data_IF_232430501500
#
_entry.id   IF_232430501500
#
_cell.length_a   1.000
_cell.length_b   1.000
_cell.length_c   1.000
_cell.angle_alpha   90.00
_cell.angle_beta   90.00
_cell.angle_gamma   90.00
#
_symmetry.space_group_name_H-M   'P 1'
#
loop_
_entity.id
_entity.type
_entity.pdbx_description
1 polymer ?
#
# COMPACT_ATOMS: atom_id res chain seq x y z
N UNK A 1 6.65 16.25 -37.46
CA UNK A 1 5.69 15.35 -36.72
C UNK A 1 6.96 14.90 -35.78
N UNK A 2 6.34 15.10 -34.63
CA UNK A 2 7.01 14.99 -33.56
C UNK A 2 7.07 13.35 -33.12
N UNK A 3 8.64 13.29 -32.96
CA UNK A 3 8.71 11.35 -33.58
C UNK A 3 7.88 10.89 -32.29
N UNK A 4 7.01 10.14 -32.79
CA UNK A 4 6.33 9.37 -31.96
C UNK A 4 6.89 8.24 -30.45
N UNK A 5 6.48 8.86 -29.64
CA UNK A 5 6.73 8.25 -28.44
C UNK A 5 6.87 6.49 -28.21
N UNK A 6 8.55 5.80 -28.65
CA UNK A 6 8.96 4.77 -28.52
C UNK A 6 9.44 3.99 -27.17
N UNK A 7 9.03 3.31 -26.46
CA UNK A 7 9.55 2.75 -25.39
C UNK A 7 10.47 1.89 -25.58
N UNK A 8 10.41 1.12 -26.54
CA UNK A 8 12.19 0.30 -26.69
C UNK A 8 13.23 1.29 -27.18
N UNK A 9 13.31 2.32 -27.64
CA UNK A 9 14.67 2.98 -28.11
C UNK A 9 14.60 4.05 -27.18
N UNK A 10 13.82 4.91 -26.27
CA UNK A 10 13.07 6.02 -25.28
C UNK A 10 14.47 5.63 -24.31
N UNK A 11 15.41 6.45 -23.94
CA UNK A 11 16.19 6.58 -23.09
C UNK A 11 16.39 8.27 -21.75
N UNK A 12 15.93 7.67 -20.49
CA UNK A 12 15.44 8.40 -19.81
C UNK A 12 15.15 7.34 -18.20
N UNK A 13 14.23 8.24 -16.88
CA UNK A 13 14.49 7.66 -15.90
C UNK A 13 13.30 7.95 -15.15
N UNK A 14 12.49 7.02 -14.80
CA UNK A 14 11.12 7.27 -13.86
C UNK A 14 11.35 6.47 -12.10
N UNK A 15 10.85 7.65 -11.21
CA UNK A 15 10.71 7.16 -10.17
C UNK A 15 9.77 6.93 -9.39
N UNK A 16 9.09 5.37 -9.16
CA UNK A 16 7.95 5.00 -8.13
C UNK A 16 8.16 5.09 -6.82
N UNK A 17 7.54 5.78 -5.91
CA UNK A 17 6.87 5.57 -4.72
C UNK A 17 6.40 4.44 -4.02
N UNK A 18 6.06 3.84 -3.26
CA UNK A 18 5.28 2.97 -2.94
C UNK A 18 5.95 2.35 -1.54
N UNK A 19 4.69 1.65 -0.71
CA UNK A 19 5.32 0.73 0.44
C UNK A 19 6.06 -0.38 0.47
N UNK A 20 6.79 -0.79 1.38
CA UNK A 20 7.28 -2.55 0.93
C UNK A 20 6.78 -3.60 0.64
N UNK A 21 5.19 -3.10 1.32
CA UNK A 21 4.36 -4.05 0.55
C UNK A 21 3.99 -4.04 -0.64
N UNK A 22 4.01 -3.12 -1.66
CA UNK A 22 3.71 -2.46 -2.90
C UNK A 22 5.26 -3.07 -3.85
N UNK A 23 6.10 -2.68 -3.36
CA UNK A 23 7.24 -2.70 -4.03
C UNK A 23 7.64 -4.12 -3.50
N UNK A 24 7.23 -5.15 -3.11
CA UNK A 24 7.07 -6.83 -3.06
C UNK A 24 5.69 -7.34 -3.77
N UNK A 25 4.96 -6.74 -3.77
CA UNK A 25 3.93 -7.23 -5.38
C UNK A 25 3.88 -6.97 -6.39
N UNK A 26 4.60 -5.41 -6.49
CA UNK A 26 4.67 -4.68 -7.93
C UNK A 26 5.83 -5.47 -8.76
N UNK A 27 7.11 -4.54 -8.04
CA UNK A 27 8.59 -4.66 -8.61
C UNK A 27 8.80 -6.05 -9.22
N UNK A 28 8.73 -6.83 -8.72
CA UNK A 28 9.14 -8.04 -8.62
C UNK A 28 8.65 -8.45 -10.67
N UNK A 29 7.41 -8.10 -10.65
CA UNK A 29 6.55 -8.21 -12.33
C UNK A 29 6.65 -7.23 -12.91
N UNK A 30 7.00 -5.96 -12.76
CA UNK A 30 7.22 -4.88 -13.47
C UNK A 30 8.24 -4.95 -13.66
N UNK A 31 9.57 -5.24 -13.26
CA UNK A 31 10.80 -4.83 -13.48
C UNK A 31 11.07 -5.49 -14.52
N UNK A 32 11.04 -7.08 -14.98
CA UNK A 32 11.38 -8.17 -15.83
C UNK A 32 10.29 -7.64 -17.14
N UNK A 33 9.35 -7.17 -16.97
CA UNK A 33 8.39 -6.98 -18.09
C UNK A 33 8.75 -5.28 -18.62
N UNK A 34 9.28 -4.62 -17.44
CA UNK A 34 9.63 -2.82 -18.32
C UNK A 34 10.86 -3.52 -19.11
N UNK A 35 12.07 -4.15 -18.20
CA UNK A 35 13.25 -4.49 -19.06
C UNK A 35 13.15 -4.70 -20.48
N UNK A 36 12.19 -5.29 -20.54
CA UNK A 36 11.86 -5.73 -22.12
C UNK A 36 11.40 -4.88 -22.97
N UNK A 37 10.36 -4.00 -22.64
CA UNK A 37 9.57 -3.41 -23.02
C UNK A 37 10.03 -2.15 -23.42
N UNK A 38 11.14 -1.58 -22.61
CA UNK A 38 11.72 -0.16 -22.31
C UNK A 38 13.28 -0.31 -21.80
N UNK A 39 14.04 -0.79 -22.32
CA UNK A 39 15.49 -1.58 -22.07
C UNK A 39 16.35 -0.45 -21.72
N UNK A 40 15.87 1.06 -21.93
CA UNK A 40 17.34 1.92 -21.60
C UNK A 40 16.66 2.67 -21.03
N UNK A 41 15.02 2.79 -20.44
CA UNK A 41 14.56 2.79 -19.23
C UNK A 41 14.88 2.74 -17.89
N UNK A 42 15.44 3.56 -17.03
CA UNK A 42 15.93 3.57 -15.55
C UNK A 42 15.00 3.94 -14.49
N UNK A 43 14.23 2.36 -13.38
CA UNK A 43 13.39 2.60 -12.95
C UNK A 43 14.06 2.95 -11.52
N UNK A 44 13.86 3.81 -10.26
CA UNK A 44 13.88 4.26 -9.31
C UNK A 44 12.74 3.83 -8.34
N UNK A 45 12.87 2.56 -7.82
CA UNK A 45 12.28 2.23 -6.81
C UNK A 45 12.15 3.19 -5.15
N UNK A 46 11.16 3.89 -4.76
CA UNK A 46 11.50 4.49 -3.55
C UNK A 46 10.38 4.43 -2.62
N UNK A 47 11.02 4.36 -0.85
CA UNK A 47 9.89 3.97 -0.29
C UNK A 47 9.06 4.88 0.39
N UNK A 48 7.81 4.64 0.76
CA UNK A 48 6.63 5.64 1.16
C UNK A 48 6.97 6.46 2.60
N UNK A 49 6.81 7.65 2.16
CA UNK A 49 7.22 9.03 3.14
C UNK A 49 6.19 9.63 3.34
N UNK A 50 6.27 10.43 4.28
CA UNK A 50 4.99 11.25 4.66
C UNK A 50 4.98 12.44 4.01
N UNK A 51 5.79 13.33 2.95
CA UNK A 51 6.03 14.10 1.97
C UNK A 51 5.57 13.82 0.65
N UNK A 52 5.04 12.48 0.34
CA UNK A 52 5.04 12.18 -1.21
C UNK A 52 4.14 13.18 -2.12
N UNK A 53 3.32 13.10 -1.75
CA UNK A 53 2.82 14.43 -2.48
C UNK A 53 3.27 15.41 -2.94
N UNK A 54 3.88 16.35 -1.70
CA UNK A 54 4.75 17.23 -2.08
C UNK A 54 5.88 16.70 -2.88
N UNK A 55 6.17 15.93 -2.79
CA UNK A 55 7.69 15.04 -3.74
C UNK A 55 6.96 14.88 -5.51
N UNK A 56 5.74 14.68 -5.23
CA UNK A 56 5.26 15.09 -6.44
C UNK A 56 5.20 16.50 -7.33
N UNK A 57 4.88 17.16 -6.46
CA UNK A 57 5.11 18.73 -6.55
C UNK A 57 6.29 19.16 -6.83
N UNK A 58 7.74 18.68 -5.84
CA UNK A 58 9.02 19.01 -6.46
C UNK A 58 9.86 18.30 -7.48
N UNK A 59 8.73 17.36 -8.04
CA UNK A 59 9.60 16.81 -9.11
C UNK A 59 10.79 15.74 -8.98
N UNK A 60 10.32 15.36 -7.43
CA UNK A 60 11.64 14.28 -6.83
C UNK A 60 10.99 12.77 -6.91
N UNK A 61 9.56 12.57 -7.02
CA UNK A 61 8.71 11.56 -7.81
C UNK A 61 8.28 11.54 -8.69
N UNK A 62 7.84 10.57 -9.72
CA UNK A 62 6.83 11.01 -10.79
C UNK A 62 5.56 9.74 -10.51
N UNK A 63 5.92 8.41 -10.10
CA UNK A 63 4.30 7.98 -9.79
C UNK A 63 4.16 7.89 -8.09
N UNK A 64 3.38 7.58 -7.52
CA UNK A 64 3.55 7.25 -6.71
C UNK A 64 1.87 5.56 -6.66
N UNK A 65 1.89 4.89 -5.66
CA UNK A 65 1.18 4.01 -5.82
C UNK A 65 1.31 3.43 -3.88
N UNK A 66 -0.01 3.86 -3.93
CA UNK A 66 -0.66 3.04 -2.43
C UNK A 66 -2.00 3.72 -2.08
N UNK A 67 -2.30 3.67 -0.78
CA UNK A 67 -3.38 4.18 0.38
C UNK A 67 -3.23 5.25 0.70
N UNK A 68 -4.33 6.39 -0.37
CA UNK A 68 -3.96 7.89 0.15
C UNK A 68 -5.48 8.46 0.25
N UNK A 69 -6.09 9.53 1.39
CA UNK A 69 -6.78 10.56 1.35
C UNK A 69 -6.66 11.37 -0.28
N UNK A 70 -7.94 12.11 -0.35
CA UNK A 70 -8.24 13.08 -1.29
C UNK A 70 -7.01 14.11 -1.35
N UNK A 71 -6.29 13.81 -2.87
CA UNK A 71 -5.32 14.73 -3.18
C UNK A 71 -5.76 15.97 -3.15
N UNK A 72 -4.48 16.65 -3.70
CA UNK A 72 -4.42 18.07 -3.76
C UNK A 72 -5.01 18.39 -5.76
N UNK A 73 -5.99 19.86 -5.99
CA UNK A 73 -6.15 19.58 -7.06
C UNK A 73 -5.25 19.27 -8.21
N UNK A 74 -4.21 19.52 -8.44
CA UNK A 74 -2.77 19.60 -9.21
C UNK A 74 -2.70 17.98 -9.32
N UNK A 75 -2.96 17.07 -8.31
CA UNK A 75 -2.44 15.44 -8.11
C UNK A 75 -3.79 14.74 -9.22
N UNK A 76 -3.60 14.47 -9.83
CA UNK A 76 -4.43 13.24 -10.66
C UNK A 76 -4.22 11.65 -9.45
N UNK A 77 -5.45 11.66 -9.95
CA UNK A 77 -5.92 9.78 -8.90
C UNK A 77 -5.96 8.72 -10.10
N UNK A 78 -6.05 7.70 -10.12
CA UNK A 78 -6.56 6.57 -10.49
C UNK A 78 -6.42 5.41 -9.74
N UNK A 79 -7.69 4.98 -9.34
CA UNK A 79 -7.75 3.71 -8.46
C UNK A 79 -7.15 2.83 -9.21
N UNK A 80 -6.40 1.53 -8.56
CA UNK A 80 -5.90 0.89 -9.28
C UNK A 80 -6.52 -0.55 -8.11
N UNK A 81 -7.02 -0.62 -7.09
CA UNK A 81 -7.24 -1.93 -6.53
C UNK A 81 -8.15 -1.76 -5.07
N UNK A 82 -9.11 -2.50 -4.87
CA UNK A 82 -10.15 -1.90 -3.65
C UNK A 82 -9.53 -3.24 -2.89
N UNK A 83 -9.53 -2.85 -1.71
CA UNK A 83 -9.11 -3.77 -0.33
C UNK A 83 -9.63 -3.68 1.20
N UNK A 84 -9.71 -4.43 1.65
CA UNK A 84 -10.70 -4.20 3.03
C UNK A 84 -9.23 -4.78 4.27
N UNK A 85 -9.81 -4.68 5.29
CA UNK A 85 -8.64 -4.27 6.69
C UNK A 85 -9.60 -5.54 7.19
N UNK A 86 -8.32 -6.55 7.38
CA UNK A 86 -8.44 -7.37 8.81
C UNK A 86 -7.89 -7.62 9.87
N UNK A 87 -8.27 -7.92 11.44
CA UNK A 87 -7.31 -8.16 12.35
C UNK A 87 -6.46 -9.29 12.04
N UNK A 88 -5.24 -9.32 12.49
CA UNK A 88 -4.06 -10.18 12.41
C UNK A 88 -3.60 -10.12 13.99
N UNK A 89 -3.27 -11.85 14.28
CA UNK A 89 -2.75 -11.97 15.59
C UNK A 89 -2.11 -12.88 15.31
N UNK A 90 -1.18 -13.01 16.62
CA UNK A 90 -0.39 -14.74 16.73
C UNK A 90 -1.20 -16.13 16.88
N UNK A 91 -0.30 -17.13 16.49
CA UNK A 91 -1.24 -18.16 16.57
C UNK A 91 -1.04 -18.62 18.27
N UNK A 92 -2.00 -18.98 19.13
CA UNK A 92 -2.10 -19.30 20.63
C UNK A 92 -2.60 -17.72 20.83
N UNK A 93 -2.86 -16.32 20.49
CA UNK A 93 -2.78 -15.34 21.04
C UNK A 93 -4.44 -15.66 21.72
N UNK A 94 -4.49 -15.05 23.25
CA UNK A 94 -6.20 -15.29 23.72
C UNK A 94 -7.48 -15.08 22.96
N UNK A 95 -7.08 -13.76 21.94
CA UNK A 95 -8.58 -13.94 21.34
C UNK A 95 -8.38 -14.53 19.68
N UNK A 96 -7.61 -15.27 19.55
CA UNK A 96 -7.24 -16.58 17.96
C UNK A 96 -8.78 -16.61 17.68
N UNK A 97 -9.66 -16.67 17.73
CA UNK A 97 -10.57 -17.36 17.45
C UNK A 97 -11.66 -16.22 16.90
N UNK A 98 -12.10 -14.90 18.19
CA UNK A 98 -13.02 -14.45 18.33
C UNK A 98 -12.56 -12.92 19.12
N UNK A 99 -12.66 -11.69 18.66
CA UNK A 99 -12.54 -10.44 19.55
C UNK A 99 -13.67 -9.49 19.68
N UNK A 100 -14.11 -9.15 20.49
CA UNK A 100 -15.33 -7.77 21.04
C UNK A 100 -14.84 -6.89 20.63
N UNK A 101 -15.74 -5.85 20.27
CA UNK A 101 -15.06 -4.52 20.43
C UNK A 101 -14.17 -4.07 21.85
N UNK A 102 -15.45 -4.26 22.95
CA UNK A 102 -14.61 -4.01 24.34
C UNK A 102 -13.07 -4.79 24.07
N UNK A 103 -13.09 -6.13 23.64
CA UNK A 103 -11.33 -6.39 24.02
C UNK A 103 -10.69 -6.05 22.85
N UNK A 104 -11.22 -6.06 21.68
CA UNK A 104 -10.15 -5.03 20.78
C UNK A 104 -9.75 -3.78 21.28
N UNK A 105 -10.53 -3.17 22.12
CA UNK A 105 -10.16 -1.48 22.43
C UNK A 105 -9.08 -1.57 23.64
N UNK A 106 -9.10 -2.29 24.35
CA UNK A 106 -8.68 -2.55 25.63
C UNK A 106 -7.02 -3.15 25.17
N UNK A 107 -6.88 -4.20 24.01
CA UNK A 107 -5.62 -4.42 23.33
C UNK A 107 -4.42 -3.17 22.85
N UNK A 108 -3.15 -3.88 22.97
CA UNK A 108 -1.76 -3.15 22.58
C UNK A 108 -2.13 -3.72 20.79
N UNK A 109 -2.15 -2.56 19.98
CA UNK A 109 -2.03 -2.53 18.70
C UNK A 109 -0.77 -1.80 18.18
N UNK A 110 0.00 -2.86 17.20
CA UNK A 110 1.02 -2.50 16.38
C UNK A 110 0.14 -1.59 15.13
N UNK A 111 0.37 -0.76 14.78
CA UNK A 111 0.31 0.42 13.29
C UNK A 111 1.55 0.70 12.25
N UNK A 112 1.06 0.41 11.30
CA UNK A 112 1.54 0.80 10.11
C UNK A 112 1.40 2.22 9.89
N UNK A 113 2.68 3.28 9.93
CA UNK A 113 3.09 4.31 10.08
C UNK A 113 4.17 4.72 9.35
N UNK A 114 4.52 5.41 8.31
CA UNK A 114 5.43 5.65 7.39
C UNK A 114 6.37 6.89 8.29
N UNK A 115 5.43 7.74 9.10
CA UNK A 115 6.16 9.10 9.19
C UNK A 115 6.70 8.61 11.39
N UNK A 116 6.23 7.07 11.60
CA UNK A 116 6.04 6.95 13.19
C UNK A 116 5.31 7.82 14.21
N UNK A 117 4.35 8.55 13.47
CA UNK A 117 3.31 9.53 14.25
C UNK A 117 1.70 9.75 13.48
N UNK A 118 0.98 10.42 14.08
CA UNK A 118 -0.41 10.52 13.37
C UNK A 118 -0.87 9.36 13.78
N UNK A 119 -2.55 9.34 13.29
CA UNK A 119 -3.42 8.94 13.35
C UNK A 119 -4.09 8.31 11.78
N UNK A 120 -4.14 6.68 11.86
CA UNK A 120 -4.39 6.13 10.80
C UNK A 120 -6.55 6.32 10.92
N UNK A 121 -6.34 6.34 9.38
CA UNK A 121 -8.37 6.29 8.88
C UNK A 121 -8.76 5.21 10.03
N UNK A 122 -8.31 4.63 10.78
CA UNK A 122 -8.74 3.66 11.49
C UNK A 122 -9.69 4.21 13.15
N UNK A 123 -8.33 5.01 13.46
CA UNK A 123 -8.61 5.80 14.49
C UNK A 123 -9.51 7.00 14.21
N UNK A 124 -9.70 7.56 13.10
CA UNK A 124 -10.63 8.43 12.62
C UNK A 124 -12.04 7.96 12.47
N UNK A 125 -11.97 6.78 12.35
CA UNK A 125 -13.34 6.23 12.11
C UNK A 125 -14.13 5.60 13.72
N UNK A 126 -12.84 5.17 14.66
CA UNK A 126 -13.01 4.79 15.93
C UNK A 126 -13.25 6.17 16.40
N UNK A 127 -12.54 7.35 16.76
CA UNK A 127 -12.74 8.36 17.16
C UNK A 127 -14.12 8.93 16.64
N UNK A 128 -14.61 8.87 15.68
CA UNK A 128 -16.37 9.29 15.04
C UNK A 128 -17.35 8.22 16.00
N UNK A 129 -16.74 7.36 17.09
CA UNK A 129 -17.54 6.92 17.70
C UNK A 129 -17.18 6.81 18.91
N UNK A 130 -16.34 7.85 19.69
CA UNK A 130 -15.95 8.34 20.85
C UNK A 130 -15.02 7.55 21.59
N UNK A 131 -14.62 5.97 20.53
CA UNK A 131 -13.86 5.72 21.11
C UNK A 131 -12.24 5.76 20.61
N UNK A 132 -11.49 4.65 21.08
CA UNK A 132 -9.92 4.89 21.13
C UNK A 132 -9.48 3.91 21.58
N UNK A 133 -8.36 3.63 20.77
CA UNK A 133 -7.47 2.65 20.78
C UNK A 133 -5.76 2.25 21.12
N UNK A 134 -5.40 1.98 22.15
CA UNK A 134 -3.77 2.05 22.51
C UNK A 134 -2.90 1.45 21.05
N UNK A 135 -1.69 2.31 20.25
CA UNK A 135 -1.11 1.76 19.94
C UNK A 135 0.64 1.69 20.42
N UNK A 136 0.80 0.54 20.78
CA UNK A 136 1.70 0.20 21.41
C UNK A 136 3.04 0.76 20.58
N UNK A 137 3.14 0.24 19.35
CA UNK A 137 4.18 0.27 18.53
C UNK A 137 3.90 0.37 16.91
N UNK A 138 4.51 1.82 16.50
CA UNK A 138 4.44 2.33 14.96
C UNK A 138 5.41 1.89 14.28
N UNK A 139 5.64 0.96 13.18
CA UNK A 139 6.18 0.60 12.32
C UNK A 139 6.26 1.25 10.97
N UNK A 140 7.38 1.45 9.89
CA UNK A 140 6.79 1.85 8.79
C UNK A 140 6.58 0.83 7.62
N UNK A 141 7.04 -0.60 7.83
CA UNK A 141 7.18 -1.46 6.85
C UNK A 141 6.31 -2.90 7.23
N UNK A 142 5.14 -3.17 6.36
CA UNK A 142 4.39 -4.17 6.75
C UNK A 142 5.38 -5.80 7.13
N UNK A 143 6.21 -5.87 6.73
CA UNK A 143 7.13 -7.12 7.09
C UNK A 143 7.33 -7.42 8.20
N UNK A 144 8.14 -6.19 8.88
CA UNK A 144 8.38 -5.84 10.27
C UNK A 144 7.59 -6.01 10.84
N UNK A 145 6.57 -5.36 11.03
CA UNK A 145 5.03 -5.52 11.97
C UNK A 145 4.60 -7.09 11.78
N UNK A 146 4.76 -8.00 10.92
CA UNK A 146 4.55 -9.08 10.70
C UNK A 146 5.45 -9.67 12.06
N UNK A 147 6.95 -9.64 12.09
CA UNK A 147 7.75 -10.54 13.00
C UNK A 147 7.37 -10.17 14.23
N UNK A 148 7.16 -8.73 14.57
CA UNK A 148 6.34 -7.95 15.78
C UNK A 148 5.41 -8.92 16.49
N UNK A 149 4.09 -8.96 15.31
CA UNK A 149 3.20 -9.22 16.10
C UNK A 149 3.35 -10.98 16.48
N UNK A 150 4.25 -11.91 15.66
CA UNK A 150 4.61 -13.06 15.75
C UNK A 150 5.27 -13.62 17.10
N UNK A 151 5.63 -12.21 17.64
CA UNK A 151 6.33 -12.11 19.19
C UNK A 151 5.56 -11.73 20.55
N UNK A 152 4.45 -10.98 20.15
CA UNK A 152 3.76 -10.13 20.81
C UNK A 152 2.01 -10.66 21.32
N UNK A 153 1.50 -10.44 22.22
CA UNK A 153 0.16 -10.42 21.87
C UNK A 153 -0.59 -9.14 21.85
N UNK A 154 0.25 -8.04 20.53
CA UNK A 154 0.01 -7.28 20.03
C UNK A 154 -1.16 -7.44 18.92
N UNK A 155 -2.45 -6.83 18.29
CA UNK A 155 -2.60 -6.77 17.32
C UNK A 155 -2.53 -5.92 16.12
N UNK A 156 -2.90 -6.12 15.18
CA UNK A 156 -2.54 -5.15 13.93
C UNK A 156 -3.82 -5.18 12.51
N UNK A 157 -4.67 -4.45 12.29
CA UNK A 157 -5.03 -4.07 11.06
C UNK A 157 -4.25 -4.49 9.77
N UNK A 158 -4.21 -4.91 8.79
CA UNK A 158 -3.42 -5.36 7.35
C UNK A 158 -4.63 -4.87 6.20
N UNK A 159 -4.27 -5.11 5.42
CA UNK A 159 -5.29 -5.19 3.93
C UNK A 159 -5.37 -7.19 3.93
N UNK A 160 -6.27 -7.35 3.80
CA UNK A 160 -6.61 -8.29 3.26
C UNK A 160 -6.52 -9.69 1.75
N UNK A 161 -5.83 -8.35 0.81
CA UNK A 161 -4.93 -8.85 -0.18
C UNK A 161 -3.09 -9.26 0.38
N UNK A 162 -2.80 -8.39 1.32
CA UNK A 162 -1.79 -8.76 1.79
C UNK A 162 -1.61 -10.15 2.64
N UNK A 163 -2.50 -9.39 3.32
CA UNK A 163 -2.51 -11.22 4.44
C UNK A 163 -2.81 -12.64 3.78
N UNK A 164 -3.60 -12.55 2.66
CA UNK A 164 -3.95 -13.90 1.86
C UNK A 164 -2.21 -13.91 0.88
N UNK A 165 -1.61 -13.14 0.63
CA UNK A 165 -0.58 -12.80 0.21
C UNK A 165 0.71 -13.36 0.43
N UNK A 166 0.89 -13.24 2.45
CA UNK A 166 1.86 -13.01 2.66
C UNK A 166 2.06 -13.40 4.00
N UNK A 167 1.12 -13.76 4.30
CA UNK A 167 1.00 -14.36 5.52
C UNK A 167 0.54 -15.56 5.87
N UNK A 168 1.67 -16.43 6.64
CA UNK A 168 1.45 -17.56 6.81
C UNK A 168 0.42 -18.02 8.31
N UNK A 169 -0.72 -18.94 7.81
CA UNK A 169 -1.49 -19.01 8.53
C UNK A 169 -1.67 -19.87 9.48
N UNK A 170 -0.05 -20.65 9.83
CA UNK A 170 0.30 -21.54 10.78
C UNK A 170 1.09 -20.59 11.65
N UNK A 171 1.38 -19.81 11.59
CA UNK A 171 2.03 -18.57 12.54
C UNK A 171 0.78 -17.68 13.14
N UNK A 172 -0.34 -17.63 12.37
CA UNK A 172 -1.25 -16.10 12.66
C UNK A 172 -2.50 -16.79 12.71
N UNK A 173 -4.01 -16.03 12.82
CA UNK A 173 -4.87 -15.99 12.93
C UNK A 173 -5.06 -14.86 12.76
N UNK A 174 -6.26 -15.03 11.68
CA UNK A 174 -7.04 -13.62 10.94
C UNK A 174 -8.93 -13.87 11.40
N UNK A 175 -8.68 -12.64 11.58
CA UNK A 175 -10.05 -12.60 12.52
C UNK A 175 -10.96 -11.18 11.75
N UNK A 176 -12.13 -11.10 11.66
CA UNK A 176 -12.84 -9.58 11.29
C UNK A 176 -12.69 -8.64 12.20
N UNK A 177 -12.73 -7.33 11.57
CA UNK A 177 -12.85 -6.34 12.40
C UNK A 177 -13.90 -6.46 13.30
N UNK A 178 -14.19 -5.98 15.22
CA UNK A 178 -15.46 -5.59 15.34
C UNK A 178 -16.60 -4.60 14.76
N UNK A 179 -15.69 -3.80 14.02
CA UNK A 179 -16.62 -2.57 14.00
C UNK A 179 -16.43 -2.56 12.21
N UNK A 180 -17.33 -1.58 11.51
CA UNK A 180 -17.32 -1.24 10.04
C UNK A 180 -16.21 -0.01 10.02
N UNK A 181 -15.35 -1.10 8.84
CA UNK A 181 -14.22 0.10 8.18
C UNK A 181 -14.67 0.23 7.22
N UNK A 182 -14.57 1.25 6.53
CA UNK A 182 -14.33 1.47 4.90
C UNK A 182 -13.40 0.51 4.34
N UNK A 183 -13.80 0.52 3.38
CA UNK A 183 -12.88 -0.38 2.11
C UNK A 183 -11.67 0.94 1.93
N UNK A 184 -10.18 -0.05 1.45
CA UNK A 184 -9.42 1.28 1.09
C UNK A 184 -9.51 1.27 -0.65
N UNK A 185 -9.15 2.20 -1.06
CA UNK A 185 -8.51 2.87 -2.95
C UNK A 185 -7.15 2.43 -2.56
N UNK A 186 -6.41 1.22 -3.37
CA UNK A 186 -5.19 1.52 -4.07
C UNK A 186 -5.02 2.42 -5.07
N UNK A 187 -4.70 3.03 -5.14
CA UNK A 187 -4.01 4.24 -6.18
C UNK A 187 -3.12 4.23 -6.70
N UNK A 188 -2.99 5.22 -7.72
CA UNK A 188 -1.93 5.45 -8.50
C UNK A 188 -1.81 7.07 -8.48
N UNK A 189 -1.10 7.92 -8.42
CA UNK A 189 -1.16 9.17 -8.18
C UNK A 189 0.05 10.28 -8.84
N UNK A 190 0.22 10.72 -9.29
CA UNK A 190 1.21 11.73 -10.58
C UNK A 190 0.51 13.34 -10.58
N UNK A 191 1.07 14.25 -10.54
CA UNK A 191 0.89 15.59 -10.97
C UNK A 191 0.54 15.76 -12.04
N UNK A 192 -0.27 16.96 -12.57
CA UNK A 192 -0.92 17.74 -13.68
C UNK A 192 -0.38 17.84 -14.47
N UNK A 193 1.94 18.15 -14.40
CA UNK A 193 2.14 18.80 -15.67
C UNK A 193 2.90 17.19 -15.99
N UNK A 194 2.79 16.22 -15.59
CA UNK A 194 3.02 14.81 -16.03
C UNK A 194 2.25 13.90 -16.97
N UNK A 195 0.79 14.73 -16.73
CA UNK A 195 -0.62 14.09 -17.44
C UNK A 195 -0.44 13.78 -18.95
N UNK A 196 0.21 14.70 -19.65
CA UNK A 196 0.22 14.25 -21.24
C UNK A 196 1.59 14.05 -21.23
N UNK A 197 2.63 14.42 -20.49
CA UNK A 197 4.18 13.74 -21.02
C UNK A 197 3.91 12.19 -21.20
N UNK A 198 4.33 11.77 -22.58
CA UNK A 198 4.16 10.35 -23.07
C UNK A 198 5.30 9.15 -22.68
N UNK A 199 6.19 9.40 -21.98
CA UNK A 199 6.85 8.41 -20.98
C UNK A 199 5.80 8.17 -20.16
N UNK A 200 5.60 9.23 -19.35
CA UNK A 200 5.03 9.29 -18.13
C UNK A 200 3.33 8.66 -17.70
N UNK A 201 2.88 8.96 -19.51
CA UNK A 201 1.42 8.31 -20.05
C UNK A 201 2.04 6.56 -20.04
N UNK A 202 2.64 6.64 -20.63
CA UNK A 202 3.19 5.51 -21.50
C UNK A 202 3.52 4.24 -19.84
N UNK A 203 4.17 5.05 -19.29
CA UNK A 203 4.52 4.10 -17.87
C UNK A 203 3.37 3.73 -17.03
N UNK A 204 2.22 4.86 -16.43
CA UNK A 204 1.57 4.73 -15.80
C UNK A 204 0.23 3.73 -16.20
N UNK A 205 0.42 3.76 -17.70
CA UNK A 205 -0.95 2.26 -18.17
C UNK A 205 -0.04 0.86 -18.28
N UNK A 206 1.59 1.16 -18.56
CA UNK A 206 1.94 0.17 -18.14
C UNK A 206 1.68 -0.33 -16.68
N UNK A 207 2.30 0.21 -15.64
CA UNK A 207 2.28 -0.36 -14.54
C UNK A 207 0.66 -0.62 -14.28
N UNK A 208 -0.08 0.50 -14.55
CA UNK A 208 -1.49 -0.53 -14.36
C UNK A 208 -1.86 -1.99 -14.71
N UNK A 209 -1.91 -1.94 -16.37
CA UNK A 209 -1.73 -3.07 -16.89
C UNK A 209 -0.82 -4.34 -16.19
N UNK A 210 0.24 -4.21 -15.47
CA UNK A 210 1.00 -5.33 -14.99
C UNK A 210 0.24 -5.56 -13.62
N UNK A 211 -0.55 -4.32 -12.79
CA UNK A 211 -1.30 -4.30 -11.46
C UNK A 211 -2.46 -6.03 -12.04
N UNK A 212 -3.49 -5.15 -12.99
CA UNK A 212 -4.28 -6.02 -13.66
C UNK A 212 -4.32 -7.07 -14.05
N UNK A 213 -3.12 -7.15 -15.25
CA UNK A 213 -3.42 -8.64 -16.06
C UNK A 213 -3.16 -9.98 -14.98
N UNK A 214 -2.96 -9.88 -13.47
CA UNK A 214 -3.12 -11.25 -13.07
C UNK A 214 -4.23 -11.26 -12.07
N UNK A 215 -5.55 -11.58 -12.48
CA UNK A 215 -6.12 -12.01 -11.73
C UNK A 215 -6.35 -13.00 -10.54
N UNK A 216 -6.39 -12.66 -9.30
CA UNK A 216 -6.37 -13.19 -7.95
C UNK A 216 -6.28 -14.47 -8.26
N UNK A 217 -5.07 -15.43 -8.29
CA UNK A 217 -5.41 -16.74 -8.26
C UNK A 217 -5.71 -16.98 -6.76
N UNK A 218 -7.33 -17.30 -7.05
CA UNK A 218 -7.76 -17.71 -5.78
C UNK A 218 -7.55 -19.07 -5.71
N UNK A 219 -6.46 -19.59 -4.67
CA UNK A 219 -6.45 -20.88 -4.47
C UNK A 219 -8.15 -21.18 -3.78
N UNK A 220 -8.74 -21.78 -4.45
CA UNK A 220 -10.05 -22.74 -3.48
C UNK A 220 -9.67 -23.69 -2.45
#
# INVERSE_FOLDING_TARGET
>A
IPDAFDPATYQGSTRLATTDYGSHSILPRLVPLLNKAAPNVQLSALDWRSNLLTELEDNKVDLIIGGATEPPADIFQRVVAHDHFQVLVRRGHPHEHYISLEDYLQQDHAMISPTGSGKSEIDEVLAKQGMTRKIAVRVPHFFAALEIIARTDFMILLPSNFIRRYVDLDRFSVLDAPFQIPTIDISMFWHARMHHDPLHKWFRDFVYQTIYSHPRRIKE
#
